data_IF_547627307856
#
_entry.id   IF_547627307856
#
_cell.length_a   1.000
_cell.length_b   1.000
_cell.length_c   1.000
_cell.angle_alpha   90.00
_cell.angle_beta   90.00
_cell.angle_gamma   90.00
#
_symmetry.space_group_name_H-M   'P 1'
#
loop_
_entity.id
_entity.type
_entity.pdbx_description
1 polymer ?
#
# COMPACT_ATOMS: atom_id res chain seq x y z
N UNK A 1 19.34 13.87 29.60
CA UNK A 1 18.59 14.15 28.94
C UNK A 1 18.45 15.26 27.72
N UNK A 2 18.38 15.45 26.70
CA UNK A 2 19.05 16.38 25.84
C UNK A 2 18.09 17.28 24.82
N UNK A 3 16.73 16.75 25.03
CA UNK A 3 15.16 17.41 24.26
C UNK A 3 14.34 16.63 24.79
N UNK A 4 13.26 17.79 25.24
CA UNK A 4 11.91 16.65 25.45
C UNK A 4 10.44 17.60 25.02
N UNK A 5 9.64 17.00 24.42
CA UNK A 5 8.71 17.78 23.73
C UNK A 5 7.06 16.64 24.36
N UNK A 6 6.20 17.94 24.46
CA UNK A 6 4.75 17.41 24.70
C UNK A 6 4.16 17.29 23.41
N UNK A 7 2.72 16.68 23.03
CA UNK A 7 1.84 16.70 21.50
C UNK A 7 0.82 16.83 21.89
N UNK A 8 -0.21 17.68 21.37
CA UNK A 8 -1.26 17.34 21.57
C UNK A 8 -2.16 16.14 20.71
N UNK A 9 -3.23 15.55 20.12
CA UNK A 9 -3.62 14.73 19.04
C UNK A 9 -3.30 14.71 17.81
N UNK A 10 -3.38 15.78 17.33
CA UNK A 10 -2.73 16.08 16.21
C UNK A 10 -1.56 16.57 15.72
N UNK A 11 -0.27 16.83 16.72
CA UNK A 11 1.05 17.04 16.59
C UNK A 11 1.06 18.36 17.00
N UNK A 12 0.61 19.47 17.31
CA UNK A 12 0.70 20.49 17.69
C UNK A 12 1.49 20.48 19.18
N UNK A 13 3.04 21.25 19.52
CA UNK A 13 3.32 21.17 20.89
C UNK A 13 2.58 21.81 21.85
N UNK A 14 2.68 20.58 22.95
CA UNK A 14 2.24 21.57 24.03
C UNK A 14 3.21 21.71 25.02
N UNK A 15 4.43 21.64 24.96
CA UNK A 15 5.59 22.24 25.53
C UNK A 15 6.78 21.60 24.99
N UNK A 16 7.68 22.44 24.52
CA UNK A 16 9.44 22.17 23.75
C UNK A 16 10.21 22.67 25.25
N UNK A 17 10.92 21.15 25.75
CA UNK A 17 12.14 21.63 26.66
C UNK A 17 13.83 21.11 26.10
N UNK A 18 14.44 22.21 25.82
CA UNK A 18 15.59 21.78 25.30
C UNK A 18 16.73 22.54 26.68
N UNK A 19 17.78 21.49 26.94
CA UNK A 19 18.79 21.42 28.13
C UNK A 19 20.11 21.94 27.30
N UNK A 20 19.97 22.09 26.02
CA UNK A 20 21.55 22.84 25.16
C UNK A 20 20.41 23.35 23.81
N UNK A 21 20.98 24.43 23.37
CA UNK A 21 20.52 25.14 22.25
C UNK A 21 20.50 24.42 21.42
N UNK A 22 19.83 23.69 20.61
CA UNK A 22 20.04 21.98 19.57
C UNK A 22 18.14 22.49 19.10
N UNK A 23 18.15 22.88 18.03
CA UNK A 23 17.25 23.03 16.81
C UNK A 23 16.50 21.26 16.76
N UNK A 24 15.40 20.76 17.69
CA UNK A 24 14.90 19.43 16.75
C UNK A 24 13.74 19.68 16.14
N UNK A 25 14.05 19.15 15.03
CA UNK A 25 12.71 19.13 14.21
C UNK A 25 12.03 18.32 13.63
N UNK A 26 12.11 16.88 14.60
CA UNK A 26 11.50 15.63 14.36
C UNK A 26 10.17 15.99 15.16
N UNK A 27 8.57 15.40 14.76
CA UNK A 27 7.48 15.62 15.16
C UNK A 27 6.98 14.15 15.41
N UNK A 28 5.78 13.98 15.16
CA UNK A 28 4.89 12.49 14.79
C UNK A 28 6.21 11.61 13.99
N UNK A 29 5.90 10.36 14.03
CA UNK A 29 6.43 9.05 13.59
C UNK A 29 6.70 10.33 11.70
N UNK A 30 7.95 10.04 11.33
CA UNK A 30 7.95 10.33 9.67
C UNK A 30 7.58 11.66 8.92
N UNK A 31 7.20 12.68 10.63
CA UNK A 31 7.41 14.31 10.40
C UNK A 31 8.61 15.02 10.50
N UNK A 32 8.56 16.34 10.05
CA UNK A 32 9.59 16.87 10.07
C UNK A 32 9.09 18.30 9.81
N UNK A 33 9.43 19.39 11.13
CA UNK A 33 8.95 20.47 11.22
C UNK A 33 9.58 21.41 10.41
N UNK A 34 9.23 22.21 9.09
CA UNK A 34 9.67 23.51 8.87
C UNK A 34 9.42 24.70 9.99
N UNK A 35 10.21 24.83 10.02
CA UNK A 35 10.28 25.99 11.16
C UNK A 35 9.52 27.76 10.52
N UNK A 36 9.85 27.74 9.85
CA UNK A 36 9.94 29.21 8.54
C UNK A 36 8.18 29.31 8.24
N UNK A 37 7.63 28.12 7.89
CA UNK A 37 6.14 27.90 7.71
C UNK A 37 4.97 27.22 8.70
N UNK A 38 5.68 26.77 9.85
CA UNK A 38 5.40 26.49 11.16
C UNK A 38 4.30 24.67 10.57
N UNK A 39 4.36 24.01 9.46
CA UNK A 39 3.82 23.06 8.46
C UNK A 39 5.01 21.89 8.81
N UNK A 40 4.51 20.73 9.05
CA UNK A 40 5.06 19.12 9.03
C UNK A 40 5.24 18.91 8.18
N UNK A 41 6.08 18.51 7.56
CA UNK A 41 6.63 17.78 6.25
C UNK A 41 6.78 16.48 6.49
N UNK A 42 5.64 15.48 5.49
CA UNK A 42 5.67 14.38 5.05
C UNK A 42 5.67 13.62 4.08
N UNK A 43 7.00 13.51 3.46
CA UNK A 43 7.55 13.01 2.35
C UNK A 43 7.48 14.38 1.02
N UNK A 44 5.86 13.84 1.00
CA UNK A 44 5.24 14.13 -0.37
C UNK A 44 3.96 15.58 -0.03
N UNK A 45 3.73 15.61 1.21
CA UNK A 45 2.53 16.63 1.33
C UNK A 45 3.32 17.38 2.82
N UNK A 46 3.01 18.75 3.09
CA UNK A 46 2.53 19.09 3.91
C UNK A 46 1.95 19.04 4.92
N UNK A 47 1.70 19.09 6.25
CA UNK A 47 0.65 18.59 7.23
C UNK A 47 0.35 20.24 8.18
N UNK A 48 -0.42 20.45 8.39
CA UNK A 48 -1.21 21.59 8.96
C UNK A 48 -1.12 21.01 10.87
N UNK A 49 -0.55 20.93 11.69
CA UNK A 49 -1.28 20.26 12.85
C UNK A 49 -2.30 21.02 13.64
N UNK A 50 -2.37 22.48 13.13
CA UNK A 50 -3.64 23.01 13.94
C UNK A 50 -5.02 22.96 13.58
N UNK A 51 -4.76 22.07 12.37
CA UNK A 51 -6.33 21.88 11.60
C UNK A 51 -6.88 20.46 11.44
N UNK A 52 -5.60 19.82 11.97
CA UNK A 52 -5.24 18.16 11.68
C UNK A 52 -5.66 17.34 9.87
N UNK A 53 -5.16 18.03 9.14
CA UNK A 53 -5.14 18.12 7.86
C UNK A 53 -3.94 18.61 6.85
N UNK A 54 -3.96 17.71 5.80
CA UNK A 54 -2.75 18.06 4.60
C UNK A 54 -3.12 19.89 4.32
N UNK A 55 -2.40 20.54 3.70
CA UNK A 55 -2.90 21.83 3.41
C UNK A 55 -3.16 21.74 1.61
N UNK A 56 -2.13 20.63 0.99
CA UNK A 56 -2.39 19.98 -0.10
C UNK A 56 -3.34 18.51 -0.36
N UNK A 57 -4.17 18.63 -1.48
CA UNK A 57 -5.11 17.24 -1.86
C UNK A 57 -4.92 16.47 -2.25
N UNK A 58 -4.72 15.28 -1.99
CA UNK A 58 -3.87 13.87 -2.30
C UNK A 58 -3.84 13.87 -3.59
N UNK A 59 -2.75 13.42 -4.12
CA UNK A 59 -2.51 13.49 -5.47
C UNK A 59 -2.84 11.96 -6.11
N UNK A 60 -3.91 11.32 -5.54
CA UNK A 60 -4.50 9.60 -5.87
C UNK A 60 -5.90 10.23 -6.32
N UNK A 61 -6.15 11.36 -6.03
CA UNK A 61 -7.84 11.97 -6.10
C UNK A 61 -9.01 11.13 -5.09
N UNK A 62 -9.83 10.98 -5.43
CA UNK A 62 -10.73 10.25 -4.99
C UNK A 62 -10.64 8.57 -4.50
N UNK A 63 -9.15 8.28 -5.04
CA UNK A 63 -9.28 6.99 -4.40
C UNK A 63 -8.64 6.79 -3.36
N UNK A 64 -8.33 8.13 -2.38
CA UNK A 64 -7.02 7.90 -1.47
C UNK A 64 -8.45 8.08 0.20
N UNK A 65 -9.97 8.21 -0.65
CA UNK A 65 -10.24 8.29 0.42
C UNK A 65 -11.30 9.51 -0.21
N UNK A 66 -12.49 9.85 0.76
CA UNK A 66 -13.60 11.05 0.35
C UNK A 66 -13.25 12.37 0.89
N UNK A 67 -11.94 12.34 1.57
CA UNK A 67 -11.79 13.54 2.20
C UNK A 67 -9.81 13.36 2.21
N UNK A 68 -9.90 14.32 0.76
CA UNK A 68 -8.20 13.91 0.21
C UNK A 68 -7.19 15.17 0.82
N UNK A 69 -8.11 15.64 2.08
CA UNK A 69 -6.85 16.22 3.09
C UNK A 69 -7.02 15.63 4.43
N UNK A 70 -7.35 14.50 4.42
CA UNK A 70 -7.12 13.39 6.01
C UNK A 70 -6.24 12.84 6.45
N UNK A 71 -5.20 13.41 7.49
CA UNK A 71 -3.85 12.66 8.10
C UNK A 71 -4.24 11.36 8.36
N UNK A 72 -4.79 10.80 9.47
CA UNK A 72 -5.43 9.00 9.27
C UNK A 72 -6.85 9.55 10.10
N UNK A 73 -7.75 8.05 9.73
CA UNK A 73 -8.81 8.21 10.62
C UNK A 73 -8.83 8.17 11.78
N UNK A 74 -7.75 7.58 12.58
CA UNK A 74 -7.44 7.30 14.14
C UNK A 74 -5.68 7.86 13.97
N UNK A 75 -5.08 9.09 14.62
CA UNK A 75 -4.06 9.24 14.99
C UNK A 75 -3.03 8.66 15.80
N UNK A 76 -3.87 7.82 17.27
CA UNK A 76 -3.30 7.44 17.98
C UNK A 76 -2.98 6.12 18.06
N UNK A 77 -3.31 5.51 17.00
CA UNK A 77 -3.55 3.79 16.20
C UNK A 77 -3.10 3.63 14.58
N UNK A 78 -3.70 4.70 13.99
CA UNK A 78 -3.50 4.69 12.27
C UNK A 78 -2.50 5.41 12.29
N UNK A 79 -0.96 5.22 12.31
CA UNK A 79 -0.15 6.07 11.70
C UNK A 79 -0.30 5.70 10.11
N UNK A 80 -0.30 7.06 9.19
CA UNK A 80 0.33 6.64 7.67
C UNK A 80 1.23 7.36 7.46
N UNK A 81 2.41 6.29 7.33
CA UNK A 81 3.97 6.81 7.20
C UNK A 81 4.42 7.36 6.03
N UNK A 82 3.15 7.50 5.28
CA UNK A 82 3.96 6.86 3.38
C UNK A 82 2.49 8.15 2.58
N UNK A 83 1.35 8.66 3.46
CA UNK A 83 0.26 8.97 2.67
C UNK A 83 -0.08 8.26 1.66
N UNK A 84 0.48 6.59 1.29
CA UNK A 84 0.48 6.12 -0.18
C UNK A 84 1.28 4.19 -0.17
N UNK A 85 -0.01 3.54 -0.15
CA UNK A 85 0.44 1.81 -0.15
C UNK A 85 1.69 2.15 -1.33
N UNK A 86 2.16 1.60 -0.31
CA UNK A 86 3.82 1.25 -1.03
C UNK A 86 3.30 0.12 -2.17
N UNK A 87 2.68 -0.73 -1.97
CA UNK A 87 2.63 -2.02 -2.75
C UNK A 87 2.26 -1.26 -4.22
N UNK A 88 1.60 -0.65 -5.27
CA UNK A 88 1.36 0.62 -6.28
C UNK A 88 3.05 1.12 -6.92
N UNK A 89 3.90 1.58 -5.95
CA UNK A 89 5.05 1.66 -5.95
C UNK A 89 5.86 0.95 -6.16
N UNK A 90 6.10 0.15 -5.47
CA UNK A 90 6.58 -1.07 -5.56
C UNK A 90 6.20 -2.35 -6.81
N UNK A 91 5.36 -2.93 -6.99
CA UNK A 91 4.65 -3.91 -8.04
C UNK A 91 4.50 -3.12 -8.87
N UNK A 92 3.42 -1.99 -9.03
CA UNK A 92 2.23 -1.57 -9.94
C UNK A 92 1.16 -1.88 -9.68
N UNK A 93 -0.36 -1.52 -10.88
CA UNK A 93 -1.36 -2.06 -10.71
C UNK A 93 -1.58 -3.55 -10.61
N UNK A 94 -2.18 -4.06 -9.79
CA UNK A 94 -2.65 -5.71 -10.09
C UNK A 94 -4.13 -5.67 -11.57
N UNK A 95 -3.39 -6.59 -12.54
CA UNK A 95 -4.27 -6.84 -13.77
C UNK A 95 -5.76 -7.10 -12.95
N UNK A 96 -6.74 -6.31 -13.75
CA UNK A 96 -8.26 -6.07 -13.82
C UNK A 96 -8.27 -7.63 -14.86
N UNK A 97 -9.98 -8.40 -13.83
CA UNK A 97 -10.40 -9.40 -14.72
C UNK A 97 -10.68 -9.59 -16.09
N UNK A 98 -10.95 -8.45 -16.47
CA UNK A 98 -10.85 -7.98 -18.31
C UNK A 98 -9.92 -7.69 -18.73
N UNK A 99 -8.94 -7.97 -17.89
CA UNK A 99 -7.11 -7.76 -18.69
C UNK A 99 -6.68 -8.97 -19.58
N UNK A 100 -5.60 -8.45 -20.02
CA UNK A 100 -5.29 -10.44 -20.91
C UNK A 100 -5.10 -11.06 -19.98
N UNK A 101 -4.19 -10.74 -18.54
CA UNK A 101 -4.28 -11.72 -17.48
C UNK A 101 -5.48 -12.38 -16.90
N UNK A 102 -6.51 -11.17 -17.17
CA UNK A 102 -7.47 -11.79 -16.29
C UNK A 102 -8.62 -12.46 -16.96
N UNK A 103 -8.33 -12.80 -18.01
CA UNK A 103 -8.96 -13.45 -19.32
C UNK A 103 -8.49 -14.32 -19.29
N UNK A 104 -7.01 -14.97 -19.10
CA UNK A 104 -5.87 -16.06 -19.08
C UNK A 104 -6.22 -16.84 -17.89
N UNK A 105 -6.64 -16.23 -16.57
CA UNK A 105 -6.86 -16.88 -15.38
C UNK A 105 -8.53 -17.28 -14.98
N UNK A 106 -9.59 -16.10 -16.28
CA UNK A 106 -10.85 -16.76 -16.44
C UNK A 106 -11.03 -18.36 -17.15
N UNK A 107 -10.18 -18.33 -18.28
CA UNK A 107 -9.81 -19.20 -19.42
C UNK A 107 -9.18 -20.52 -18.63
N UNK A 108 -7.93 -20.43 -17.82
CA UNK A 108 -7.69 -21.59 -17.27
C UNK A 108 -8.53 -22.01 -15.97
N UNK A 109 -9.18 -21.22 -15.23
CA UNK A 109 -10.21 -21.75 -14.37
C UNK A 109 -11.51 -22.01 -14.99
N UNK A 110 -11.94 -22.05 -15.85
CA UNK A 110 -13.28 -22.62 -17.28
C UNK A 110 -12.79 -24.10 -17.51
N UNK A 111 -11.38 -23.91 -17.80
CA UNK A 111 -10.80 -25.78 -18.37
C UNK A 111 -10.73 -26.74 -16.96
N UNK A 112 -10.38 -25.92 -15.80
CA UNK A 112 -11.08 -26.54 -14.53
C UNK A 112 -12.18 -26.74 -13.82
N UNK A 113 -12.85 -26.22 -14.58
CA UNK A 113 -14.66 -26.83 -13.97
C UNK A 113 -14.52 -25.52 -13.12
N UNK A 114 -14.02 -24.39 -12.47
CA UNK A 114 -13.38 -23.64 -11.46
C UNK A 114 -15.05 -22.56 -12.34
N UNK A 115 -15.15 -22.47 -13.28
CA UNK A 115 -16.01 -21.15 -13.44
C UNK A 115 -16.97 -21.92 -15.07
N UNK A 116 -18.06 -21.59 -14.85
CA UNK A 116 -19.40 -22.18 -15.52
C UNK A 116 -20.24 -21.13 -15.79
N UNK A 117 -20.66 -21.17 -16.77
CA UNK A 117 -22.04 -20.32 -17.49
C UNK A 117 -23.32 -21.04 -17.01
N UNK A 118 -23.87 -20.77 -16.41
CA UNK A 118 -25.53 -20.90 -15.89
C UNK A 118 -26.36 -20.50 -16.01
N UNK A 119 -28.46 -20.60 -16.84
CA UNK A 119 -28.75 -19.27 -17.40
C UNK A 119 -28.07 -18.09 -17.68
N UNK A 120 -27.26 -17.91 -18.28
CA UNK A 120 -26.85 -17.12 -18.96
C UNK A 120 -25.69 -15.74 -18.20
N UNK A 121 -25.60 -16.25 -17.14
CA UNK A 121 -24.31 -16.16 -15.83
C UNK A 121 -23.53 -16.91 -15.81
N UNK A 122 -22.23 -15.67 -15.64
CA UNK A 122 -21.15 -16.75 -15.78
C UNK A 122 -20.95 -16.89 -14.23
N UNK A 123 -20.50 -17.79 -13.79
CA UNK A 123 -20.10 -17.99 -12.26
C UNK A 123 -18.66 -18.60 -11.91
N UNK A 124 -18.28 -18.70 -10.86
CA UNK A 124 -16.68 -19.28 -10.49
C UNK A 124 -17.09 -19.67 -9.03
N UNK A 125 -15.71 -20.09 -8.49
CA UNK A 125 -15.67 -21.13 -7.60
C UNK A 125 -14.81 -20.35 -6.54
N UNK A 126 -14.64 -19.75 -5.65
CA UNK A 126 -14.27 -18.66 -4.35
C UNK A 126 -13.31 -20.01 -4.08
N UNK A 127 -12.26 -19.09 -2.86
CA UNK A 127 -11.88 -20.26 -1.75
C UNK A 127 -12.04 -20.99 -0.90
N UNK A 128 -13.57 -20.54 -0.71
CA UNK A 128 -14.41 -20.92 0.20
C UNK A 128 -14.83 -22.14 0.00
N UNK A 129 -14.48 -22.41 -1.75
CA UNK A 129 -15.50 -23.70 -2.05
C UNK A 129 -17.30 -22.90 -2.68
N UNK A 130 -17.60 -22.04 -2.66
CA UNK A 130 -19.01 -21.67 -2.85
C UNK A 130 -18.73 -21.03 -4.17
N UNK A 131 -19.56 -21.00 -5.34
CA UNK A 131 -20.00 -20.40 -6.21
C UNK A 131 -20.29 -18.92 -6.21
N UNK A 132 -19.66 -17.96 -7.17
CA UNK A 132 -20.07 -16.58 -7.19
C UNK A 132 -20.69 -15.75 -8.36
N UNK A 133 -21.17 -15.41 -8.84
CA UNK A 133 -21.05 -14.32 -9.55
C UNK A 133 -20.01 -13.61 -10.05
N UNK A 134 -19.21 -14.09 -11.49
CA UNK A 134 -17.89 -13.52 -11.79
C UNK A 134 -18.11 -11.78 -12.15
N UNK A 135 -19.30 -11.12 -11.67
CA UNK A 135 -19.44 -9.68 -11.71
C UNK A 135 -18.42 -9.47 -10.00
N UNK A 136 -18.65 -10.38 -9.41
CA UNK A 136 -18.15 -10.05 -8.15
C UNK A 136 -16.71 -10.60 -7.55
N UNK A 137 -16.10 -11.17 -8.44
CA UNK A 137 -14.76 -11.86 -9.00
C UNK A 137 -13.73 -10.66 -8.56
N UNK A 138 -13.04 -10.51 -7.53
CA UNK A 138 -11.91 -9.67 -7.65
C UNK A 138 -10.41 -10.66 -8.03
N UNK A 139 -9.07 -10.40 -8.52
CA UNK A 139 -8.28 -11.02 -8.94
C UNK A 139 -7.56 -11.10 -7.27
N UNK A 140 -6.80 -12.23 -7.03
CA UNK A 140 -6.55 -12.39 -5.52
C UNK A 140 -5.38 -13.51 -6.57
N UNK A 141 -4.45 -13.40 -5.67
CA UNK A 141 -2.59 -13.58 -5.89
C UNK A 141 -2.56 -14.96 -5.01
N UNK A 142 -1.96 -15.98 -5.69
CA UNK A 142 -1.48 -17.34 -5.43
C UNK A 142 -1.01 -17.53 -3.65
N UNK A 143 0.13 -16.78 -4.25
CA UNK A 143 1.26 -16.06 -3.30
C UNK A 143 1.06 -14.51 -3.13
N UNK A 144 0.98 -14.34 -1.31
CA UNK A 144 0.87 -12.93 -1.36
C UNK A 144 1.64 -11.85 -2.08
N UNK A 145 1.33 -10.91 -2.62
CA UNK A 145 2.21 -9.99 -2.85
C UNK A 145 3.25 -9.30 -2.26
N UNK A 146 3.37 -9.39 -0.99
CA UNK A 146 3.97 -8.72 0.05
C UNK A 146 4.74 -9.17 0.55
N UNK A 147 4.49 -11.02 0.58
CA UNK A 147 5.29 -12.18 0.92
C UNK A 147 6.53 -12.42 -0.55
N UNK A 148 6.20 -12.19 -1.40
CA UNK A 148 6.93 -12.22 -2.81
C UNK A 148 7.67 -11.52 -2.74
N UNK A 149 7.06 -10.12 -2.90
CA UNK A 149 8.09 -8.57 -2.62
C UNK A 149 9.28 -8.51 -1.41
N UNK A 150 8.79 -9.09 -0.38
CA UNK A 150 9.90 -9.29 0.52
C UNK A 150 10.68 -10.39 0.47
N UNK A 151 10.49 -11.41 -0.06
CA UNK A 151 11.51 -12.76 0.02
C UNK A 151 11.93 -12.19 -1.97
N UNK A 152 11.41 -11.74 -2.91
CA UNK A 152 12.27 -11.79 -3.62
C UNK A 152 12.16 -10.45 -4.62
N UNK A 153 10.99 -10.02 -4.66
CA UNK A 153 10.70 -8.59 -5.49
C UNK A 153 11.52 -7.50 -5.01
N UNK A 154 11.88 -7.28 -3.42
CA UNK A 154 12.51 -6.26 -3.35
C UNK A 154 14.37 -5.99 -4.01
N UNK A 155 14.70 -7.22 -4.23
CA UNK A 155 15.99 -7.56 -4.88
C UNK A 155 16.06 -7.22 -6.49
N UNK A 156 14.75 -7.17 -6.96
CA UNK A 156 14.74 -6.76 -8.38
C UNK A 156 14.44 -5.57 -9.27
N UNK A 157 14.05 -4.81 -7.66
CA UNK A 157 13.73 -3.22 -7.83
C UNK A 157 12.57 -2.73 -8.27
N UNK A 158 11.98 -1.95 -8.10
CA UNK A 158 10.29 -1.46 -7.87
C UNK A 158 10.05 -1.15 -9.77
N UNK A 159 8.75 -1.95 -9.84
CA UNK A 159 8.26 -1.75 -10.72
C UNK A 159 9.28 -2.60 -12.28
N UNK A 160 10.19 -2.95 -12.29
CA UNK A 160 11.56 -3.64 -13.14
C UNK A 160 10.76 -4.47 -13.84
N UNK A 161 10.87 -4.86 -14.98
CA UNK A 161 10.75 -5.83 -15.91
C UNK A 161 10.58 -7.11 -15.72
N UNK A 162 11.41 -7.68 -14.60
CA UNK A 162 11.35 -9.05 -13.81
C UNK A 162 10.10 -8.30 -12.54
N UNK A 163 9.81 -7.64 -12.02
CA UNK A 163 8.50 -7.56 -11.18
C UNK A 163 7.13 -7.51 -12.06
N UNK A 164 7.10 -6.39 -12.93
CA UNK A 164 6.67 -6.73 -13.80
C UNK A 164 5.63 -7.63 -14.33
N UNK A 165 6.56 -8.75 -14.96
CA UNK A 165 6.79 -9.95 -15.77
C UNK A 165 5.77 -10.72 -14.56
N UNK A 166 6.29 -10.68 -13.02
CA UNK A 166 5.58 -11.24 -12.04
C UNK A 166 4.29 -11.16 -12.13
N UNK A 167 3.57 -9.87 -12.11
CA UNK A 167 2.48 -9.20 -11.49
C UNK A 167 1.71 -9.61 -12.97
N UNK A 168 1.96 -9.75 -13.72
CA UNK A 168 1.13 -9.91 -15.44
C UNK A 168 1.38 -11.65 -15.82
N UNK A 169 1.60 -12.28 -14.93
CA UNK A 169 1.63 -13.76 -15.09
C UNK A 169 0.22 -14.27 -14.44
N UNK A 170 -0.38 -14.99 -15.38
CA UNK A 170 -1.76 -15.46 -15.26
C UNK A 170 -1.64 -16.48 -13.97
N UNK A 171 -0.79 -17.16 -13.71
CA UNK A 171 0.02 -18.23 -12.86
C UNK A 171 -0.55 -17.57 -11.50
N UNK A 172 0.37 -16.73 -11.01
CA UNK A 172 -0.19 -15.65 -9.95
C UNK A 172 -0.88 -15.55 -9.33
N UNK A 173 -2.34 -15.58 -9.82
CA UNK A 173 -4.09 -15.07 -9.16
C UNK A 173 -4.43 -16.76 -9.73
N UNK A 174 -5.47 -16.40 -9.26
CA UNK A 174 -6.81 -16.77 -9.36
C UNK A 174 -7.85 -16.07 -9.13
N UNK A 175 -9.55 -16.36 -9.44
CA UNK A 175 -10.56 -15.52 -8.72
C UNK A 175 -11.05 -15.81 -7.04
N UNK A 176 -11.51 -14.92 -6.85
CA UNK A 176 -11.73 -15.15 -5.31
C UNK A 176 -12.85 -13.65 -5.06
N UNK A 177 -14.03 -14.16 -4.47
CA UNK A 177 -15.11 -13.29 -4.32
C UNK A 177 -14.20 -11.66 -3.37
N UNK A 178 -14.95 -10.88 -3.99
CA UNK A 178 -13.99 -9.23 -3.59
C UNK A 178 -14.14 -9.53 -1.95
N UNK A 179 -14.85 -9.67 -1.11
CA UNK A 179 -15.05 -10.18 0.31
C UNK A 179 -13.78 -10.80 1.07
N UNK A 180 -13.54 -11.48 0.36
CA UNK A 180 -12.44 -13.04 0.75
C UNK A 180 -10.99 -12.27 0.54
N UNK A 181 -10.77 -11.68 -1.06
CA UNK A 181 -9.63 -11.09 -1.25
C UNK A 181 -9.63 -10.06 -0.16
N UNK A 182 -10.14 -9.41 0.02
CA UNK A 182 -9.77 -7.72 1.03
C UNK A 182 -9.76 -8.06 2.46
N UNK A 183 -10.17 -9.46 2.55
CA UNK A 183 -10.14 -9.39 4.43
C UNK A 183 -8.87 -10.55 4.38
N UNK A 184 -8.73 -11.12 3.50
CA UNK A 184 -7.53 -11.92 3.41
C UNK A 184 -6.40 -10.85 3.59
N UNK A 185 -6.20 -10.12 2.87
CA UNK A 185 -4.62 -8.90 2.66
C UNK A 185 -5.03 -8.38 3.85
N UNK A 186 -5.92 -8.40 4.81
CA UNK A 186 -5.69 -7.98 6.33
C UNK A 186 -5.35 -8.71 7.16
N UNK A 187 -5.22 -9.73 7.18
CA UNK A 187 -4.94 -11.00 7.88
C UNK A 187 -3.37 -11.07 8.29
N UNK A 188 -2.97 -11.16 7.08
CA UNK A 188 -1.11 -11.29 7.32
C UNK A 188 -0.21 -10.90 8.08
N UNK A 189 -0.63 -9.10 8.53
CA UNK A 189 0.27 -8.58 9.46
C UNK A 189 1.78 -7.92 8.63
N UNK A 190 1.79 -8.16 7.56
CA UNK A 190 3.14 -8.26 6.78
C UNK A 190 3.13 -7.03 6.32
N UNK A 191 3.96 -6.16 6.55
CA UNK A 191 4.67 -4.64 5.32
C UNK A 191 5.25 -5.06 4.32
N UNK A 192 5.00 -4.33 3.59
CA UNK A 192 6.13 -3.83 1.75
C UNK A 192 7.63 -3.30 2.76
N UNK A 193 8.29 -4.52 2.63
CA UNK A 193 9.67 -4.11 2.80
C UNK A 193 10.43 -3.00 1.67
N UNK A 194 11.63 -2.19 2.25
CA UNK A 194 12.05 -1.19 1.47
C UNK A 194 12.40 -2.16 0.39
N UNK A 195 13.13 -1.63 -1.10
CA UNK A 195 13.59 -2.45 -2.28
C UNK A 195 15.66 -2.04 -1.66
N UNK A 196 16.00 -2.70 -2.08
CA UNK A 196 17.55 -3.43 -1.89
C UNK A 196 17.92 -2.50 -2.80
N UNK A 197 19.24 -1.76 -2.88
CA UNK A 197 19.74 -0.95 -3.45
C UNK A 197 20.57 -2.41 -4.30
N UNK A 198 21.09 -2.20 -5.72
CA UNK A 198 22.19 -3.03 -6.64
C UNK A 198 23.34 -2.52 -5.67
N UNK A 199 23.74 -3.78 -5.68
CA UNK A 199 25.28 -3.62 -4.58
C UNK A 199 26.17 -3.17 -6.27
N UNK A 200 27.03 -2.42 -5.19
CA UNK A 200 28.05 -1.82 -6.01
C UNK A 200 28.99 -2.56 -6.41
N UNK A 201 29.50 -2.44 -7.83
CA UNK A 201 30.29 -3.05 -8.02
C UNK A 201 31.35 -3.61 -7.10
N UNK A 202 32.09 -4.50 -7.23
CA UNK A 202 33.11 -4.98 -6.21
C UNK A 202 34.48 -3.94 -7.20
N UNK A 203 35.04 -3.00 -5.94
CA UNK A 203 36.03 -2.04 -6.41
C UNK A 203 37.38 -3.12 -6.67
N UNK A 204 37.96 -3.35 -7.72
CA UNK A 204 39.17 -3.73 -8.17
C UNK A 204 39.84 -3.06 -7.65
N UNK A 205 40.92 -3.53 -6.81
CA UNK A 205 42.06 -2.89 -6.74
C UNK A 205 42.94 -2.86 -7.53
#
# INVERSE_FOLDING_TARGET
>A
MVWEAGYQVWGNLTHEKETRPVQQNLRFQGQYLDRETGLHYNLYRFYDPDIGKFISGDPISLRGGINLYAYAPNPLSWIDPLGLSCRNDYLGRTPGKNSRTGREVIARMRQNGDVLDVNGQTIFKASDGNWYPLREADMSHTTDAVTWWNNTGRYLGPKSKPVRNWMLDSNNYYLDHYSLNRSAGAQLGQVYLPPVPPTPPPIVK
#
